data_IF_624348819551
#
_entry.id   IF_624348819551
#
_cell.length_a   1.000
_cell.length_b   1.000
_cell.length_c   1.000
_cell.angle_alpha   90.00
_cell.angle_beta   90.00
_cell.angle_gamma   90.00
#
_symmetry.space_group_name_H-M   'P 1'
#
loop_
_entity.id
_entity.type
_entity.pdbx_description
1 polymer ?
#
# COMPACT_ATOMS: atom_id res chain seq x y z
N UNK A 1 -9.36 -11.48 0.15
CA UNK A 1 -7.56 -11.27 0.44
C UNK A 1 -6.81 -10.33 0.91
N UNK A 2 -5.99 -11.12 1.96
CA UNK A 2 -5.44 -9.62 2.88
C UNK A 2 -4.38 -9.35 2.27
N UNK A 3 -3.52 -8.10 2.00
CA UNK A 3 -2.51 -7.69 1.33
C UNK A 3 -1.69 -6.51 2.29
N UNK A 4 -0.38 -6.79 2.19
CA UNK A 4 0.02 -5.79 2.76
C UNK A 4 1.29 -4.75 1.32
N UNK A 5 1.37 -3.42 1.63
CA UNK A 5 1.94 -2.80 0.69
C UNK A 5 3.93 -2.69 1.34
N UNK A 6 4.80 -2.67 0.75
CA UNK A 6 5.97 -1.80 1.02
C UNK A 6 5.94 -1.16 0.15
N UNK A 7 6.67 -0.05 0.47
CA UNK A 7 6.78 1.11 -0.51
C UNK A 7 5.42 2.25 -0.18
N UNK A 8 4.53 2.11 0.60
CA UNK A 8 3.80 3.03 0.09
C UNK A 8 3.69 4.64 -0.07
N UNK A 9 4.83 5.04 0.52
CA UNK A 9 4.82 6.58 -0.14
C UNK A 9 5.82 6.57 -1.18
N UNK A 10 5.67 5.72 -2.29
CA UNK A 10 5.96 5.86 -3.55
C UNK A 10 5.24 5.95 -4.47
N UNK A 11 5.22 6.55 -5.65
CA UNK A 11 4.17 6.85 -6.59
C UNK A 11 3.46 5.72 -6.61
N UNK A 12 3.59 4.58 -7.46
CA UNK A 12 3.37 2.71 -7.51
C UNK A 12 2.79 2.51 -6.36
N UNK A 13 2.93 2.74 -4.96
CA UNK A 13 2.94 2.18 -3.75
C UNK A 13 1.38 2.86 -3.65
N UNK A 14 1.17 4.55 -3.99
CA UNK A 14 0.25 4.82 -3.29
C UNK A 14 -0.88 4.63 -4.92
N UNK A 15 -0.74 4.57 -5.46
CA UNK A 15 -1.32 4.24 -6.78
C UNK A 15 -2.23 2.85 -6.27
N UNK A 16 -1.25 2.06 -6.39
CA UNK A 16 -1.78 0.51 -5.68
C UNK A 16 -2.90 0.95 -4.51
N UNK A 17 -2.50 1.34 -3.41
CA UNK A 17 -3.62 1.51 -2.41
C UNK A 17 -4.30 2.08 -2.85
N UNK A 18 -4.71 3.05 -3.94
CA UNK A 18 -5.60 3.92 -4.18
C UNK A 18 -6.61 2.78 -5.22
N UNK A 19 -6.34 2.28 -5.72
CA UNK A 19 -6.70 1.10 -6.59
C UNK A 19 -7.35 -0.31 -5.49
N UNK A 20 -6.56 -0.41 -4.21
CA UNK A 20 -7.00 -1.31 -3.68
C UNK A 20 -8.19 -1.17 -2.52
N UNK A 21 -8.16 0.22 -2.10
CA UNK A 21 -8.79 0.84 -1.32
C UNK A 21 -10.74 0.40 -1.81
N UNK A 22 -10.80 0.54 -3.28
CA UNK A 22 -12.06 0.26 -3.59
C UNK A 22 -11.85 -1.52 -4.12
N UNK A 23 -11.39 -1.81 -3.86
CA UNK A 23 -11.31 -3.18 -4.08
C UNK A 23 -12.64 -4.52 -3.49
N UNK A 24 -13.60 -4.88 -3.97
CA UNK A 24 -14.48 -5.40 -2.77
C UNK A 24 -14.01 -6.67 -1.95
N UNK A 25 -12.97 -7.69 -2.40
CA UNK A 25 -12.42 -8.77 -2.36
C UNK A 25 -11.07 -8.74 -1.84
N UNK A 26 -10.94 -7.41 -1.59
CA UNK A 26 -9.28 -7.40 -0.98
C UNK A 26 -9.56 -6.48 0.62
N UNK A 27 -8.70 -6.43 1.13
CA UNK A 27 -8.40 -5.99 2.40
C UNK A 27 -7.01 -5.17 2.96
N UNK A 28 -6.45 -4.55 2.79
CA UNK A 28 -5.52 -3.77 3.19
C UNK A 28 -5.18 -3.87 4.42
N UNK A 29 -4.10 -4.92 4.38
CA UNK A 29 -4.27 -4.91 6.48
C UNK A 29 -2.88 -4.25 6.64
N UNK A 30 -1.87 -4.10 5.47
CA UNK A 30 -0.44 -3.41 6.42
C UNK A 30 0.03 -2.44 5.27
N UNK A 31 0.56 -1.57 5.55
CA UNK A 31 1.33 -0.52 4.44
C UNK A 31 2.46 0.06 5.32
N UNK A 32 3.46 -0.26 4.43
CA UNK A 32 4.74 0.32 5.17
C UNK A 32 5.78 1.20 4.39
N UNK A 33 6.85 1.87 4.31
CA UNK A 33 7.59 2.29 3.71
C UNK A 33 9.10 2.65 4.43
N UNK A 34 10.29 2.38 3.84
CA UNK A 34 11.68 2.61 4.35
C UNK A 34 11.60 4.49 4.34
N UNK A 35 10.98 5.30 5.19
CA UNK A 35 11.90 6.45 5.02
C UNK A 35 13.43 6.38 5.23
N UNK A 36 14.02 6.63 4.62
CA UNK A 36 15.82 7.00 4.98
C UNK A 36 15.48 7.79 6.26
N UNK A 37 15.39 7.46 7.52
CA UNK A 37 16.18 8.17 8.46
C UNK A 37 17.83 8.80 8.18
N UNK A 38 17.45 10.06 7.49
CA UNK A 38 18.97 10.47 7.18
C UNK A 38 20.04 10.33 8.35
#
# INVERSE_FOLDING_TARGET
MRIGIIGGSGYVGSELLRLLLMHPQVEVTMVTSRQSVG
#
